data_IF_314883458522
#
_entry.id   IF_314883458522
#
_cell.length_a   1.000
_cell.length_b   1.000
_cell.length_c   1.000
_cell.angle_alpha   90.00
_cell.angle_beta   90.00
_cell.angle_gamma   90.00
#
_symmetry.space_group_name_H-M   'P 1'
#
loop_
_entity.id
_entity.type
_entity.pdbx_description
1 polymer ?
#
# COMPACT_ATOMS: atom_id res chain seq x y z
N UNK A 1 -1.17 17.22 -3.67
CA UNK A 1 -0.83 15.90 -4.62
C UNK A 1 0.74 15.43 -5.10
N UNK A 2 1.60 14.96 -5.13
CA UNK A 2 2.43 14.76 -6.30
C UNK A 2 2.01 14.89 -7.60
N UNK A 3 2.81 15.28 -8.59
CA UNK A 3 2.75 15.81 -10.05
C UNK A 3 2.40 14.45 -10.60
N UNK A 4 1.29 14.40 -11.73
CA UNK A 4 0.29 12.95 -12.10
C UNK A 4 0.08 12.22 -11.03
N UNK A 5 -0.47 12.06 -9.88
CA UNK A 5 -0.80 11.27 -9.16
C UNK A 5 -2.56 11.70 -9.00
N UNK A 6 -3.24 10.64 -9.08
CA UNK A 6 -4.21 10.74 -8.98
C UNK A 6 -4.68 10.23 -7.48
N UNK A 7 -5.91 10.95 -6.86
CA UNK A 7 -6.79 9.95 -5.79
C UNK A 7 -8.17 9.73 -5.59
N UNK A 8 -8.27 8.67 -4.74
CA UNK A 8 -9.66 8.87 -4.87
C UNK A 8 -10.06 7.48 -3.54
N UNK A 9 -11.36 6.95 -3.87
CA UNK A 9 -12.02 5.77 -2.75
C UNK A 9 -12.16 4.54 -3.43
N UNK A 10 -12.32 3.88 -2.61
CA UNK A 10 -12.68 2.29 -2.66
C UNK A 10 -14.28 2.46 -1.60
N UNK A 11 -15.60 1.96 -1.92
CA UNK A 11 -16.27 2.29 -1.04
C UNK A 11 -16.97 3.49 -0.89
N UNK A 12 -16.62 3.71 0.69
CA UNK A 12 -17.41 4.75 1.53
C UNK A 12 -16.89 5.83 2.06
N UNK A 13 -17.34 7.14 2.42
CA UNK A 13 -16.42 8.12 3.04
C UNK A 13 -15.59 9.17 2.22
N UNK A 14 -14.49 9.94 2.65
CA UNK A 14 -13.88 10.83 1.92
C UNK A 14 -12.58 10.51 1.79
N UNK A 15 -11.13 10.47 0.85
CA UNK A 15 -10.12 10.63 1.37
C UNK A 15 -9.55 12.16 1.35
N UNK A 16 -8.64 12.02 2.20
CA UNK A 16 -7.83 13.37 2.40
C UNK A 16 -6.39 13.59 2.36
N UNK A 17 -5.99 14.13 0.91
CA UNK A 17 -4.93 13.18 0.72
C UNK A 17 -3.75 15.24 0.40
N UNK A 18 -2.55 15.56 1.29
CA UNK A 18 -2.48 16.65 1.09
C UNK A 18 -0.68 16.45 1.31
N UNK A 19 0.10 17.31 0.57
CA UNK A 19 1.54 17.13 0.71
C UNK A 19 1.38 18.38 2.05
N UNK A 20 2.53 17.83 2.77
CA UNK A 20 2.40 18.96 4.35
C UNK A 20 4.01 18.74 4.65
N UNK A 21 4.38 19.47 5.26
CA UNK A 21 5.67 19.88 6.32
C UNK A 21 5.70 19.03 7.20
N UNK A 22 6.88 17.89 7.19
CA UNK A 22 7.16 16.99 8.47
C UNK A 22 8.67 17.22 8.70
N UNK A 23 8.87 17.08 9.97
CA UNK A 23 10.31 17.30 10.33
C UNK A 23 11.15 16.14 10.06
N UNK A 24 10.70 15.28 10.45
CA UNK A 24 10.96 13.62 10.22
C UNK A 24 11.13 13.37 9.11
N UNK A 25 10.86 13.80 8.17
CA UNK A 25 10.41 13.82 6.45
C UNK A 25 12.08 13.18 6.15
N UNK A 26 11.54 11.30 5.72
CA UNK A 26 13.57 10.87 5.30
C UNK A 26 13.92 11.83 4.34
N UNK A 27 12.72 12.26 3.31
CA UNK A 27 13.31 13.30 2.03
C UNK A 27 13.18 14.67 2.17
N UNK A 28 13.39 15.00 3.56
CA UNK A 28 12.63 16.64 4.47
C UNK A 28 12.59 17.61 2.67
N UNK A 29 11.70 18.63 2.58
CA UNK A 29 10.73 18.80 3.20
C UNK A 29 9.57 17.92 4.24
N UNK A 30 8.73 17.65 2.95
CA UNK A 30 7.63 17.35 2.54
C UNK A 30 7.35 15.95 3.06
N UNK A 31 6.11 15.68 3.16
CA UNK A 31 5.07 13.97 2.68
C UNK A 31 3.79 14.21 2.33
N UNK A 32 3.79 13.17 1.81
CA UNK A 32 2.39 12.86 1.42
C UNK A 32 1.47 12.30 2.90
N UNK A 33 0.47 13.08 3.16
CA UNK A 33 -0.36 12.59 4.64
C UNK A 33 -1.96 12.18 3.67
N UNK A 34 -1.89 10.84 4.22
CA UNK A 34 -3.08 10.76 4.05
C UNK A 34 -4.41 11.46 5.69
N UNK A 35 -4.93 11.79 5.66
CA UNK A 35 -6.40 11.96 6.99
C UNK A 35 -7.22 11.95 6.76
N UNK A 36 -8.18 11.16 6.06
CA UNK A 36 -9.64 11.20 5.92
C UNK A 36 -10.18 9.91 6.15
N UNK A 37 -11.27 9.81 6.70
CA UNK A 37 -12.00 8.60 6.71
C UNK A 37 -12.61 8.24 5.90
N UNK A 38 -12.19 7.07 5.35
CA UNK A 38 -13.11 6.44 4.08
C UNK A 38 -12.63 5.00 4.39
N UNK A 39 -13.68 3.73 3.73
CA UNK A 39 -13.43 2.09 3.61
C UNK A 39 -12.20 2.06 3.38
N UNK A 40 -11.32 2.81 2.28
CA UNK A 40 -10.30 2.64 1.52
C UNK A 40 -9.93 3.75 1.00
N UNK A 41 -8.69 4.73 0.87
CA UNK A 41 -8.74 5.73 0.29
C UNK A 41 -6.76 5.68 -0.84
N UNK A 42 -6.63 5.95 -1.64
CA UNK A 42 -5.98 5.44 -2.37
C UNK A 42 -5.11 6.79 -3.38
N UNK A 43 -4.03 7.21 -3.22
CA UNK A 43 -3.50 8.10 -3.97
C UNK A 43 -2.48 6.71 -4.58
N UNK A 44 -2.41 7.13 -5.98
CA UNK A 44 -1.72 6.49 -7.67
C UNK A 44 -1.12 7.47 -8.27
N UNK A 45 -0.05 7.08 -8.99
CA UNK A 45 0.58 7.11 -10.57
C UNK A 45 0.22 6.11 -12.07
N UNK A 46 -0.92 6.55 -12.01
CA UNK A 46 -2.25 4.99 -12.76
C UNK A 46 -0.99 5.46 -14.54
N UNK A 47 -1.02 5.93 -14.74
CA UNK A 47 -0.08 6.24 -16.26
C UNK A 47 1.38 5.46 -15.99
N UNK A 48 1.75 5.14 -15.01
CA UNK A 48 3.34 4.27 -14.13
C UNK A 48 2.86 3.09 -15.44
N UNK A 49 1.80 2.06 -15.82
CA UNK A 49 1.83 0.86 -16.28
C UNK A 49 2.80 0.00 -15.95
N UNK A 50 2.82 -0.80 -15.18
CA UNK A 50 3.97 -1.83 -14.78
C UNK A 50 3.27 -2.78 -14.29
N UNK A 51 3.88 -3.99 -15.28
CA UNK A 51 3.29 -5.18 -15.18
C UNK A 51 4.38 -6.25 -13.97
N UNK A 52 5.29 -6.20 -14.14
CA UNK A 52 7.02 -6.68 -13.23
C UNK A 52 7.57 -5.77 -12.89
N UNK A 53 8.21 -5.61 -11.91
CA UNK A 53 8.59 -4.59 -10.98
C UNK A 53 8.65 -4.93 -9.51
N UNK A 54 9.27 -3.55 -8.94
CA UNK A 54 8.24 -3.28 -7.90
C UNK A 54 8.00 -1.99 -7.04
N UNK A 55 7.41 -1.79 -5.99
CA UNK A 55 7.18 -0.84 -5.14
C UNK A 55 7.57 -0.61 -4.41
N UNK A 56 8.39 0.39 -3.66
CA UNK A 56 8.76 0.30 -2.26
C UNK A 56 7.81 2.01 -1.88
N UNK A 57 8.02 2.09 -0.65
CA UNK A 57 7.21 3.47 -0.20
C UNK A 57 7.86 3.28 1.83
N UNK A 58 8.18 4.65 1.57
CA UNK A 58 8.41 4.91 3.51
C UNK A 58 6.66 5.23 4.46
N UNK A 59 6.39 4.43 5.23
CA UNK A 59 5.13 4.52 5.83
C UNK A 59 5.78 4.60 7.49
N UNK A 60 4.61 5.71 7.63
CA UNK A 60 4.70 6.37 9.17
C UNK A 60 3.39 6.57 9.46
N UNK A 61 2.71 5.35 9.76
CA UNK A 61 1.36 5.19 10.61
C UNK A 61 1.36 6.32 11.59
N UNK A 62 0.38 7.09 11.74
CA UNK A 62 0.44 8.25 12.93
C UNK A 62 -0.58 8.05 14.08
N UNK A 63 -1.70 7.82 13.60
CA UNK A 63 -2.95 7.67 14.16
C UNK A 63 -4.17 6.60 13.72
N UNK A 64 -5.08 6.31 14.41
CA UNK A 64 -6.70 5.49 14.05
C UNK A 64 -7.10 4.69 14.78
N UNK A 65 -7.90 4.46 14.60
CA UNK A 65 -9.02 3.32 16.27
C UNK A 65 -9.15 2.42 15.55
N UNK A 66 -10.25 2.48 14.43
CA UNK A 66 -10.58 1.24 13.51
C UNK A 66 -9.61 0.72 13.16
N UNK A 67 -8.35 1.24 12.27
CA UNK A 67 -7.61 0.63 11.91
C UNK A 67 -6.03 2.11 11.62
N UNK A 68 -5.15 1.44 12.20
CA UNK A 68 -3.56 2.28 11.79
C UNK A 68 -3.01 1.65 10.86
N UNK A 69 -3.28 2.16 9.63
CA UNK A 69 -2.64 1.32 8.69
C UNK A 69 -2.11 1.67 7.61
N UNK A 70 -0.65 1.82 6.53
CA UNK A 70 -0.49 2.28 5.27
C UNK A 70 0.09 1.22 4.57
N UNK A 71 -0.30 1.53 3.09
CA UNK A 71 0.09 0.44 2.34
C UNK A 71 0.71 0.70 0.30
N UNK A 72 0.62 -0.01 -0.11
CA UNK A 72 0.90 -0.20 -1.51
C UNK A 72 0.25 -1.14 -2.47
N UNK A 73 -0.11 0.17 -3.12
CA UNK A 73 -0.97 -0.25 -4.31
C UNK A 73 -0.41 -0.69 -5.66
N UNK A 74 -0.86 -2.08 -6.55
CA UNK A 74 0.14 -2.07 -7.91
C UNK A 74 -0.99 -2.38 -8.68
N UNK A 75 -0.86 -3.05 -10.13
CA UNK A 75 -1.59 -3.54 -11.44
C UNK A 75 -2.67 -2.45 -11.54
N UNK A 76 -2.73 -1.03 -10.66
CA UNK A 76 -3.80 -0.78 -10.69
C UNK A 76 -4.74 -0.29 -11.61
N UNK A 77 -5.60 -1.05 -12.08
CA UNK A 77 -6.83 -1.04 -13.37
C UNK A 77 -7.49 0.70 -13.01
N UNK A 78 -8.31 0.52 -12.16
CA UNK A 78 -9.17 2.01 -11.40
C UNK A 78 -9.54 1.88 -10.05
N UNK A 79 -10.15 2.47 -9.65
CA UNK A 79 -10.75 2.45 -7.75
C UNK A 79 -11.21 1.24 -7.44
N UNK A 80 -11.66 0.68 -8.12
CA UNK A 80 -11.93 -0.84 -7.78
C UNK A 80 -11.26 -1.93 -7.75
N UNK A 81 -10.41 -2.00 -8.64
CA UNK A 81 -9.48 -2.96 -9.10
C UNK A 81 -7.87 -2.90 -8.99
N UNK A 82 -7.33 -3.50 -8.01
CA UNK A 82 -6.15 -3.33 -7.92
C UNK A 82 -5.18 -4.62 -6.65
N UNK A 83 -4.12 -5.09 -6.62
CA UNK A 83 -3.82 -5.42 -5.52
C UNK A 83 -2.94 -4.47 -4.32
N UNK A 84 -3.11 -4.94 -3.46
CA UNK A 84 -2.68 -4.02 -2.11
C UNK A 84 -1.64 -5.30 -0.64
N UNK A 85 -0.78 -4.29 -0.59
CA UNK A 85 0.30 -5.13 0.85
C UNK A 85 -0.28 -3.74 1.45
N UNK A 86 -0.99 -4.37 2.83
CA UNK A 86 -1.29 -3.25 4.03
C UNK A 86 -0.34 -3.75 5.40
N UNK A 87 0.42 -2.86 5.81
CA UNK A 87 1.36 -2.79 6.90
C UNK A 87 0.05 -2.31 8.06
N UNK A 88 0.09 -2.82 9.18
CA UNK A 88 -0.84 -2.59 10.10
C UNK A 88 -0.69 -2.48 11.84
N UNK A 89 -0.14 -0.64 12.32
CA UNK A 89 0.48 -1.07 13.41
C UNK A 89 -0.47 -1.52 14.66
N UNK A 90 -1.97 -1.19 14.58
CA UNK A 90 -2.56 -1.73 15.61
C UNK A 90 -3.00 -3.36 16.00
N UNK A 91 -3.08 -3.98 14.59
CA UNK A 91 -3.07 -5.46 14.53
C UNK A 91 -1.46 -6.39 14.59
N UNK A 92 -0.80 -5.63 14.07
CA UNK A 92 0.85 -6.17 14.60
C UNK A 92 1.36 -7.03 13.32
N UNK A 93 0.81 -6.51 11.83
CA UNK A 93 0.38 -7.62 10.87
C UNK A 93 0.64 -6.92 9.22
N UNK A 94 1.45 -7.82 8.62
CA UNK A 94 1.48 -7.62 7.02
C UNK A 94 0.67 -8.45 6.34
N UNK A 95 -0.21 -7.77 5.62
CA UNK A 95 -1.04 -8.84 4.91
C UNK A 95 -1.52 -8.60 3.57
N UNK A 96 -1.47 -9.19 2.20
CA UNK A 96 -1.46 -9.01 1.03
C UNK A 96 -3.05 -9.08 0.61
N UNK A 97 -4.07 -8.56 -0.06
CA UNK A 97 -4.85 -8.55 -0.81
C UNK A 97 -5.31 -8.01 -2.27
N UNK A 98 -6.35 -8.42 -2.91
CA UNK A 98 -6.78 -8.25 -4.19
C UNK A 98 -7.69 -7.46 -3.30
N UNK A 99 -8.57 -6.59 -4.54
CA UNK A 99 -9.79 -5.70 -4.43
C UNK A 99 -10.30 -5.92 -6.03
N UNK A 100 -11.17 -6.65 -6.07
CA UNK A 100 -12.16 -6.86 -7.14
C UNK A 100 -13.37 -6.20 -7.25
N UNK A 101 -13.95 -5.33 -8.46
CA UNK A 101 -15.19 -4.96 -8.10
C UNK A 101 -15.57 -4.30 -6.92
N UNK A 102 -14.61 -3.55 -6.51
CA UNK A 102 -14.57 -2.78 -5.32
C UNK A 102 -14.90 -3.77 -3.85
N UNK A 103 -14.79 -5.42 -4.31
CA UNK A 103 -14.48 -5.67 -2.59
C UNK A 103 -13.07 -6.84 -2.25
N UNK A 104 -12.66 -6.32 -1.36
CA UNK A 104 -11.43 -6.86 -0.68
C UNK A 104 -11.38 -8.39 0.06
N UNK A 105 -10.29 -8.76 -0.96
CA UNK A 105 -10.33 -10.54 -0.10
C UNK A 105 -8.72 -10.68 0.00
N UNK A 106 -8.06 -11.29 1.07
CA UNK A 106 -7.06 -11.63 1.93
C UNK A 106 -5.78 -12.73 0.70
N UNK A 107 -5.16 -12.87 0.07
CA UNK A 107 -4.39 -13.82 -0.56
C UNK A 107 -2.94 -14.26 0.51
N UNK A 108 -3.51 -16.04 -0.33
CA UNK A 108 -2.61 -17.02 1.21
C UNK A 108 -1.54 -16.82 1.06
N UNK A 109 -0.52 -16.85 2.01
CA UNK A 109 1.06 -16.99 1.99
C UNK A 109 1.34 -18.40 1.24
N UNK A 110 1.83 -17.92 0.35
CA UNK A 110 2.87 -18.97 -0.56
C UNK A 110 3.45 -20.40 0.50
N UNK A 111 2.95 -21.25 0.18
CA UNK A 111 3.34 -22.81 1.33
C UNK A 111 2.51 -22.61 2.81
N UNK A 112 1.81 -22.03 2.85
CA UNK A 112 0.93 -21.85 4.26
C UNK A 112 -0.63 -22.45 3.55
N UNK A 113 -1.00 -23.85 4.69
CA UNK A 113 -2.46 -24.05 4.80
C UNK A 113 -3.59 -23.55 4.97
N UNK A 114 -3.37 -22.56 6.49
CA UNK A 114 -3.87 -21.75 6.35
C UNK A 114 -3.48 -20.24 7.28
N UNK A 115 -4.23 -19.45 7.30
CA UNK A 115 -3.49 -17.93 7.90
C UNK A 115 -3.98 -16.86 7.33
N UNK A 116 -3.46 -15.19 7.91
CA UNK A 116 -3.70 -14.34 7.64
C UNK A 116 -2.56 -13.49 7.51
N UNK A 117 -2.34 -13.35 6.45
CA UNK A 117 -1.04 -12.29 6.20
C UNK A 117 0.28 -13.14 7.22
N UNK A 118 1.22 -12.05 7.89
CA UNK A 118 2.31 -12.11 8.58
C UNK A 118 2.19 -11.37 9.85
N UNK A 119 2.71 -11.84 11.17
CA UNK A 119 2.76 -11.42 12.21
C UNK A 119 4.15 -10.20 11.95
N UNK A 120 4.00 -8.96 12.22
CA UNK A 120 5.06 -7.88 11.84
C UNK A 120 5.12 -6.68 12.87
N UNK A 121 6.03 -6.55 13.30
CA UNK A 121 5.57 -5.15 14.23
C UNK A 121 5.74 -4.34 13.42
N UNK A 122 4.78 -3.31 13.27
CA UNK A 122 4.45 -1.85 12.39
C UNK A 122 4.55 -1.09 13.47
N UNK A 123 5.66 -0.17 13.27
CA UNK A 123 5.71 0.82 14.66
C UNK A 123 4.91 2.11 14.43
N UNK A 124 4.21 2.13 15.16
CA UNK A 124 3.13 3.65 15.57
C UNK A 124 4.43 4.56 15.64
N UNK A 125 3.52 5.74 14.73
CA UNK A 125 4.76 7.12 14.80
C UNK A 125 6.19 7.15 14.49
N UNK A 126 6.80 5.80 13.90
CA UNK A 126 7.90 5.77 13.66
C UNK A 126 7.89 5.23 11.87
N UNK A 127 8.99 5.91 10.78
CA UNK A 127 9.12 5.36 9.77
C UNK A 127 9.65 3.52 9.57
N UNK A 128 9.00 3.25 8.71
CA UNK A 128 9.55 1.96 8.31
C UNK A 128 9.37 1.80 6.69
N UNK A 129 10.29 0.77 5.81
CA UNK A 129 10.41 0.37 4.41
C UNK A 129 9.13 -0.75 4.10
N UNK A 130 8.49 -0.10 3.14
CA UNK A 130 7.32 -1.58 2.90
C UNK A 130 7.78 -1.41 1.22
N UNK A 131 8.10 -2.87 0.88
CA UNK A 131 8.31 -3.12 -0.53
C UNK A 131 7.54 -3.91 -0.38
N UNK A 132 6.81 -4.03 -2.17
CA UNK A 132 6.74 -5.63 -2.52
C UNK A 132 7.37 -5.57 -4.40
N UNK A 133 8.01 -6.60 -4.26
CA UNK A 133 8.38 -6.78 -5.72
C UNK A 133 7.38 -7.96 -6.41
N UNK A 134 6.88 -7.95 -7.72
CA UNK A 134 5.94 -8.92 -8.52
C UNK A 134 6.47 -9.28 -9.96
N UNK A 135 6.61 -10.72 -9.85
CA UNK A 135 7.28 -11.18 -11.41
C UNK A 135 5.96 -11.88 -11.62
N UNK A 136 5.13 -11.69 -12.74
CA UNK A 136 4.03 -12.54 -13.37
C UNK A 136 3.03 -12.68 -12.37
N UNK A 137 3.06 -14.05 -11.90
CA UNK A 137 1.84 -14.38 -10.44
C UNK A 137 2.84 -14.30 -8.77
N UNK A 138 3.79 -14.27 -9.33
CA UNK A 138 4.68 -14.36 -7.69
C UNK A 138 4.75 -12.87 -7.19
N UNK A 139 4.35 -12.64 -5.88
CA UNK A 139 4.77 -11.40 -5.15
C UNK A 139 5.51 -11.20 -3.73
N UNK A 140 6.63 -10.88 -3.84
CA UNK A 140 7.72 -10.70 -2.67
C UNK A 140 7.02 -9.70 -1.64
N UNK A 141 6.92 -10.10 -0.61
CA UNK A 141 7.00 -8.87 0.76
C UNK A 141 7.97 -8.71 1.37
N UNK A 142 8.58 -7.14 1.62
CA UNK A 142 9.72 -6.77 2.55
C UNK A 142 9.21 -6.02 3.23
N UNK A 143 9.82 -5.76 4.41
CA UNK A 143 9.25 -4.92 5.49
C UNK A 143 10.52 -4.21 5.94
N UNK A 144 11.28 -3.38 6.42
CA UNK A 144 12.80 -2.87 6.73
C UNK A 144 13.48 -3.92 6.14
N UNK A 145 13.33 -3.99 4.99
CA UNK A 145 14.48 -4.53 3.83
C UNK A 145 14.07 -6.06 4.26
N UNK A 146 14.07 -6.67 5.52
CA UNK A 146 13.28 -8.14 5.28
C UNK A 146 12.67 -8.69 4.70
N UNK A 147 12.48 -9.92 3.72
CA UNK A 147 11.62 -10.64 2.91
C UNK A 147 10.74 -11.03 4.65
N UNK A 148 9.74 -10.76 4.41
CA UNK A 148 8.20 -11.61 5.16
C UNK A 148 7.67 -12.55 4.81
N UNK A 149 7.43 -12.98 3.62
CA UNK A 149 6.57 -13.51 2.95
C UNK A 149 6.77 -14.02 1.33
N UNK A 150 5.64 -14.50 0.28
CA UNK A 150 5.44 -14.63 -1.02
C UNK A 150 3.90 -15.00 -1.15
N UNK A 151 3.19 -14.69 -1.99
CA UNK A 151 2.11 -15.02 -2.18
C UNK A 151 1.96 -14.85 -3.83
N UNK A 152 1.12 -16.38 -4.21
CA UNK A 152 1.16 -16.08 -5.82
C UNK A 152 -0.63 -16.09 -6.19
N UNK A 153 -0.82 -14.99 -7.46
CA UNK A 153 -2.09 -14.55 -8.11
C UNK A 153 -2.00 -13.99 -8.99
N UNK A 154 -2.89 -14.78 -9.94
CA UNK A 154 -2.95 -14.45 -11.37
C UNK A 154 -4.39 -13.19 -11.97
N UNK A 155 -5.11 -12.47 -11.02
CA UNK A 155 -6.24 -12.24 -11.07
C UNK A 155 -6.05 -10.85 -11.62
N UNK A 156 -4.63 -10.18 -11.82
CA UNK A 156 -4.46 -8.99 -12.06
C UNK A 156 -3.28 -8.88 -13.44
N UNK A 157 -3.45 -9.84 -14.45
CA UNK A 157 -1.89 -9.85 -15.36
C UNK A 157 -1.57 -8.79 -16.12
N UNK A 158 -2.43 -7.75 -16.46
CA UNK A 158 -1.96 -6.69 -17.22
C UNK A 158 -1.21 -5.77 -16.31
N UNK A 159 -0.31 -4.98 -17.24
CA UNK A 159 0.53 -3.69 -16.72
C UNK A 159 -0.54 -2.11 -15.81
N UNK A 160 -0.37 -1.84 -14.69
CA UNK A 160 -1.06 -1.13 -13.97
C UNK A 160 -0.61 0.25 -13.37
N UNK A 161 -1.25 0.95 -13.40
CA UNK A 161 -0.87 2.07 -11.95
C UNK A 161 -0.06 1.20 -10.38
N UNK A 162 0.34 2.46 -9.99
CA UNK A 162 1.41 2.19 -9.09
C UNK A 162 0.64 3.87 -7.42
N UNK A 163 0.68 3.43 -6.36
CA UNK A 163 0.49 3.99 -5.74
C UNK A 163 0.35 3.52 -4.09
N UNK A 164 -0.02 3.99 -3.29
CA UNK A 164 -0.71 4.26 -1.64
C UNK A 164 -1.95 4.22 -1.47
N UNK A 165 -2.03 3.78 -0.05
CA UNK A 165 -3.38 3.32 0.07
C UNK A 165 -3.36 3.49 2.04
N UNK A 166 -4.58 3.36 2.31
CA UNK A 166 -5.27 3.31 3.72
C UNK A 166 -6.16 3.20 4.03
N UNK A 167 -7.03 2.77 5.11
CA UNK A 167 -8.11 2.33 5.29
C UNK A 167 -8.76 3.08 6.77
N UNK A 168 -10.07 2.95 6.77
CA UNK A 168 -10.73 3.90 7.60
C UNK A 168 -10.30 4.48 8.07
N UNK A 169 -10.17 5.21 9.30
CA UNK A 169 -9.55 6.45 10.14
C UNK A 169 -8.09 6.86 10.36
N UNK A 170 -7.60 5.75 9.10
CA UNK A 170 -5.62 5.60 9.40
C UNK A 170 -5.19 6.94 9.31
N UNK A 171 -4.46 7.72 9.75
CA UNK A 171 -3.72 9.04 9.32
C UNK A 171 -2.28 8.25 9.39
N UNK A 172 -1.74 8.44 8.20
CA UNK A 172 -0.25 7.60 7.33
C UNK A 172 0.09 8.59 6.57
N UNK A 173 1.62 8.72 7.17
CA UNK A 173 2.60 9.95 6.00
C UNK A 173 2.87 8.49 5.21
N UNK A 174 3.60 9.19 4.37
CA UNK A 174 4.34 8.89 3.26
C UNK A 174 5.32 9.28 2.72
N UNK A 175 6.52 8.57 2.02
CA UNK A 175 7.90 9.21 1.80
C UNK A 175 9.05 8.34 0.92
N UNK A 176 9.38 8.64 0.34
CA UNK A 176 10.36 7.77 -0.94
C UNK A 176 9.91 6.82 -1.21
N UNK A 177 8.26 7.65 -2.32
CA UNK A 177 7.87 6.62 -2.88
C UNK A 177 9.04 6.35 -4.19
N UNK A 178 9.29 5.18 -4.53
CA UNK A 178 10.02 4.50 -5.54
C UNK A 178 9.36 3.31 -6.43
N UNK A 179 9.80 3.13 -7.64
CA UNK A 179 9.04 1.91 -8.01
C UNK A 179 10.00 2.01 -9.64
N UNK A 180 10.31 0.84 -9.92
CA UNK A 180 10.58 0.19 -11.43
C UNK A 180 10.14 -0.69 -11.80
N UNK A 181 10.21 -0.91 -13.08
CA UNK A 181 9.73 -2.44 -13.99
C UNK A 181 9.78 -2.45 -15.34
N UNK A 182 8.87 -3.11 -16.03
CA UNK A 182 8.95 -3.17 -17.27
C UNK A 182 7.19 -3.04 -17.51
N UNK A 183 6.53 -3.38 -18.64
CA UNK A 183 5.02 -3.38 -19.14
C UNK A 183 4.91 -4.83 -19.72
#
# INVERSE_FOLDING_TARGET
MPQGWQNGITGQGRAKWEVISEQSAPSKPNVLRQSGEATFAWAAKMDAAIKDGFVEVKIKPVSGHEDQAGGIIWRVKDANNYYIVRANALEGNVVLYKTVEGKRSSLPVKGRMFGYGVDAKVPSGKWSTLRVEFSGKLFTVYFNGEKLFEVEDETFSDAGGVGVWTKADSVTLFDDFVFAGKQ
#
